data_IF_902581353785
#
_entry.id   IF_902581353785
#
_cell.length_a   1.000
_cell.length_b   1.000
_cell.length_c   1.000
_cell.angle_alpha   90.00
_cell.angle_beta   90.00
_cell.angle_gamma   90.00
#
_symmetry.space_group_name_H-M   'P 1'
#
loop_
_entity.id
_entity.type
_entity.pdbx_description
1 polymer ?
#
# COMPACT_ATOMS: atom_id res chain seq x y z
N UNK A 1 19.05 -54.79 10.10
CA UNK A 1 17.71 -54.07 10.95
C UNK A 1 17.30 -52.97 10.04
N UNK A 2 16.23 -53.05 9.60
CA UNK A 2 15.63 -51.79 8.57
C UNK A 2 15.62 -50.48 9.00
N UNK A 3 16.13 -49.48 8.46
CA UNK A 3 16.67 -47.94 8.55
C UNK A 3 15.08 -47.34 8.85
N UNK A 4 15.01 -46.27 9.94
CA UNK A 4 13.75 -45.11 10.09
C UNK A 4 13.65 -44.61 8.96
N UNK A 5 12.31 -44.32 8.17
CA UNK A 5 12.15 -43.48 7.18
C UNK A 5 12.68 -41.80 8.02
N UNK A 6 12.59 -41.20 6.83
CA UNK A 6 13.19 -39.80 7.26
C UNK A 6 12.17 -38.94 7.60
N UNK A 7 12.64 -38.12 8.89
CA UNK A 7 10.89 -37.61 9.36
C UNK A 7 10.96 -36.21 8.30
N UNK A 8 9.41 -36.02 8.49
CA UNK A 8 8.67 -34.98 7.79
C UNK A 8 8.82 -33.95 8.31
N UNK A 9 9.78 -33.15 7.00
CA UNK A 9 9.98 -31.66 7.26
C UNK A 9 8.82 -31.17 7.52
N UNK A 10 8.77 -30.26 8.79
CA UNK A 10 7.35 -29.71 9.22
C UNK A 10 7.00 -28.45 8.47
N UNK A 11 6.07 -28.85 8.09
CA UNK A 11 5.44 -27.86 7.17
C UNK A 11 5.26 -26.24 7.41
N UNK A 12 6.24 -25.53 6.91
CA UNK A 12 5.89 -24.05 7.95
C UNK A 12 4.30 -23.93 7.61
N UNK A 13 3.99 -23.15 8.93
CA UNK A 13 2.80 -22.76 9.54
C UNK A 13 2.25 -21.94 7.74
N UNK A 14 0.95 -21.97 7.02
CA UNK A 14 0.92 -21.43 6.06
C UNK A 14 0.87 -19.70 6.31
N UNK A 15 1.37 -18.61 5.55
CA UNK A 15 1.34 -17.57 5.22
C UNK A 15 0.42 -16.79 5.40
N UNK A 16 0.02 -15.74 6.52
CA UNK A 16 -0.80 -15.15 5.97
C UNK A 16 -1.03 -14.24 4.96
N UNK A 17 -2.32 -14.70 4.11
CA UNK A 17 -2.69 -14.47 2.58
C UNK A 17 -2.74 -12.85 3.03
N UNK A 18 -3.03 -12.00 3.48
CA UNK A 18 -2.33 -10.19 3.90
C UNK A 18 -1.74 -9.97 4.47
N UNK A 19 -0.22 -11.09 5.13
CA UNK A 19 0.92 -10.81 5.71
C UNK A 19 1.75 -9.51 4.61
N UNK A 20 1.97 -8.60 5.38
CA UNK A 20 2.81 -7.52 4.25
C UNK A 20 4.67 -7.96 4.29
N UNK A 21 4.80 -8.04 3.39
CA UNK A 21 6.64 -8.14 3.72
C UNK A 21 7.50 -6.76 2.58
N UNK A 22 7.29 -5.72 3.92
CA UNK A 22 8.20 -4.51 3.47
C UNK A 22 9.15 -4.11 3.32
N UNK A 23 9.72 -3.65 2.63
CA UNK A 23 11.64 -3.57 2.23
C UNK A 23 12.30 -3.15 3.46
N UNK A 24 13.17 -3.77 4.44
CA UNK A 24 13.85 -2.78 5.53
C UNK A 24 13.51 -1.24 5.38
N UNK A 25 12.92 -0.36 6.31
CA UNK A 25 13.00 0.86 6.28
C UNK A 25 14.31 1.13 6.34
N UNK A 26 14.43 2.48 5.50
CA UNK A 26 15.77 3.55 5.55
C UNK A 26 15.74 4.75 6.08
N UNK A 27 16.00 4.55 7.81
CA UNK A 27 15.91 6.00 7.92
C UNK A 27 17.00 6.73 7.93
N UNK A 28 16.89 7.91 6.94
CA UNK A 28 17.69 9.26 6.67
C UNK A 28 18.65 8.73 5.29
N UNK A 29 17.41 8.30 4.08
CA UNK A 29 17.96 8.02 2.78
C UNK A 29 18.64 9.61 2.09
N UNK A 30 19.60 9.58 1.19
CA UNK A 30 19.59 11.07 0.87
C UNK A 30 18.72 12.02 0.21
N UNK A 31 19.00 13.46 0.64
CA UNK A 31 18.36 14.53 0.79
C UNK A 31 17.36 14.32 -0.14
N UNK A 32 16.04 13.81 -0.20
CA UNK A 32 14.34 13.86 -0.49
C UNK A 32 14.48 14.74 -0.91
N UNK A 33 14.46 14.90 -2.57
CA UNK A 33 14.11 15.69 -3.94
C UNK A 33 12.78 16.16 -3.47
N UNK A 34 11.70 17.41 -3.04
CA UNK A 34 10.49 17.07 -2.98
C UNK A 34 10.13 16.62 -4.61
N UNK A 35 9.46 15.83 -5.08
CA UNK A 35 8.65 16.06 -6.32
C UNK A 35 7.75 16.82 -6.30
N UNK A 36 7.69 17.74 -7.16
CA UNK A 36 6.24 18.87 -7.41
C UNK A 36 5.16 17.48 -7.94
N UNK A 37 3.72 18.35 -7.31
CA UNK A 37 2.75 17.71 -7.37
C UNK A 37 2.85 15.77 -7.42
N UNK A 38 1.46 15.03 -8.01
CA UNK A 38 0.95 13.60 -8.00
C UNK A 38 2.20 13.00 -8.68
N UNK A 39 2.71 11.70 -8.01
CA UNK A 39 3.55 10.76 -8.29
C UNK A 39 2.85 9.34 -9.22
N UNK A 40 3.06 8.99 -10.25
CA UNK A 40 2.37 7.74 -10.53
C UNK A 40 3.72 6.15 -10.66
N UNK A 41 2.93 5.79 -10.36
CA UNK A 41 3.73 4.40 -10.03
C UNK A 41 2.67 3.33 -10.83
N UNK A 42 4.01 3.01 -11.87
CA UNK A 42 3.10 1.62 -12.68
C UNK A 42 3.90 0.28 -12.45
N UNK A 43 3.01 -0.68 -12.33
CA UNK A 43 3.71 -1.94 -11.93
C UNK A 43 2.39 -3.01 -12.51
N UNK A 44 3.01 -3.80 -13.66
CA UNK A 44 2.33 -4.91 -14.26
C UNK A 44 0.96 -4.31 -14.71
N UNK A 45 1.35 -3.28 -15.13
CA UNK A 45 -0.37 -3.07 -15.99
C UNK A 45 -1.83 -2.42 -14.89
N UNK A 46 -1.04 -1.83 -13.74
CA UNK A 46 -1.26 -1.04 -12.48
C UNK A 46 -0.81 0.05 -12.18
N UNK A 47 -1.58 1.18 -11.74
CA UNK A 47 -1.45 2.20 -11.35
C UNK A 47 -1.66 2.46 -10.13
N UNK A 48 -0.69 3.12 -9.10
CA UNK A 48 -0.91 3.74 -7.88
C UNK A 48 -0.67 5.43 -7.93
N UNK A 49 -1.10 6.00 -7.64
CA UNK A 49 -0.62 7.68 -6.94
C UNK A 49 0.37 7.82 -5.65
N UNK A 50 0.99 8.49 -5.54
CA UNK A 50 1.26 9.03 -4.20
C UNK A 50 1.13 10.47 -4.91
N UNK A 51 0.24 11.27 -3.55
CA UNK A 51 0.29 12.21 -3.55
C UNK A 51 0.70 12.92 -2.38
N UNK A 52 1.53 13.97 -2.01
CA UNK A 52 2.39 14.62 -1.24
C UNK A 52 1.85 16.02 -0.61
N UNK A 53 2.33 16.43 0.35
CA UNK A 53 1.90 18.22 0.97
C UNK A 53 2.88 18.40 0.32
N UNK A 54 2.48 19.79 -0.37
CA UNK A 54 3.21 20.91 -1.14
C UNK A 54 4.10 21.44 -0.29
N UNK A 55 4.54 21.50 1.10
CA UNK A 55 5.66 21.88 1.74
C UNK A 55 5.87 20.82 2.57
N UNK A 56 7.08 19.68 2.68
CA UNK A 56 7.48 18.75 3.56
C UNK A 56 8.28 19.62 4.54
N UNK A 57 7.46 19.56 5.71
CA UNK A 57 8.78 20.06 7.11
C UNK A 57 9.98 19.05 6.79
N UNK A 58 11.02 20.44 7.11
CA UNK A 58 12.37 19.70 6.89
C UNK A 58 12.44 18.62 8.45
N UNK A 59 13.31 17.87 8.41
CA UNK A 59 13.39 16.80 9.78
C UNK A 59 12.13 16.19 10.25
N UNK A 60 11.13 16.12 9.66
CA UNK A 60 10.18 15.21 10.39
C UNK A 60 9.38 14.30 9.20
N UNK A 61 9.37 12.75 9.69
CA UNK A 61 9.43 12.03 8.74
C UNK A 61 7.68 11.89 8.58
N UNK A 62 7.07 11.95 7.38
CA UNK A 62 5.94 11.93 7.25
C UNK A 62 5.10 10.53 7.24
N UNK A 63 3.76 10.31 7.97
CA UNK A 63 2.75 9.64 7.62
C UNK A 63 2.31 8.80 6.19
N UNK A 64 2.25 7.75 6.30
CA UNK A 64 1.69 7.22 4.57
C UNK A 64 0.31 6.98 5.37
N UNK A 65 -0.56 7.50 4.17
CA UNK A 65 -2.05 6.95 4.35
C UNK A 65 -2.23 5.97 2.94
N UNK A 66 -2.55 4.97 3.24
CA UNK A 66 -2.93 4.18 2.18
C UNK A 66 -4.13 4.25 2.07
N UNK A 67 -4.77 4.12 0.97
CA UNK A 67 -6.33 5.22 0.23
C UNK A 67 -6.79 3.64 -0.66
N UNK A 68 -7.87 3.05 0.09
CA UNK A 68 -8.67 1.97 -0.85
C UNK A 68 -9.94 2.30 -0.75
N UNK A 69 -10.02 2.73 -2.77
CA UNK A 69 -11.40 2.79 -3.37
C UNK A 69 -12.41 1.43 -3.51
N UNK A 70 -13.66 1.98 -3.34
CA UNK A 70 -14.61 0.89 -3.44
C UNK A 70 -14.69 0.44 -4.48
N UNK A 71 -15.64 -1.01 -4.51
CA UNK A 71 -16.22 -1.14 -5.83
C UNK A 71 -16.31 -0.07 -6.76
N UNK A 72 -15.56 0.19 -8.15
CA UNK A 72 -15.52 0.91 -8.78
C UNK A 72 -14.99 0.44 -10.26
N UNK A 73 -16.49 0.25 -10.84
CA UNK A 73 -16.72 -0.40 -12.14
C UNK A 73 -16.23 0.55 -13.54
N UNK A 74 -15.49 1.16 -14.79
CA UNK A 74 -14.81 1.71 -15.17
C UNK A 74 -13.88 3.08 -15.09
N UNK A 75 -13.06 2.98 -14.88
CA UNK A 75 -12.47 4.32 -14.99
C UNK A 75 -12.00 4.72 -16.30
N UNK A 76 -12.16 5.85 -16.82
CA UNK A 76 -11.61 6.86 -17.59
C UNK A 76 -10.43 7.58 -16.93
N UNK A 77 -9.60 8.17 -17.75
CA UNK A 77 -8.49 8.69 -16.93
C UNK A 77 -9.31 10.08 -16.51
N UNK A 78 -9.76 10.76 -16.41
CA UNK A 78 -10.54 11.97 -15.78
C UNK A 78 -11.46 11.74 -14.46
N UNK A 79 -11.94 10.46 -14.24
CA UNK A 79 -12.20 9.94 -13.19
C UNK A 79 -11.55 9.59 -12.21
N UNK A 80 -10.30 9.30 -12.65
CA UNK A 80 -9.21 9.02 -11.93
C UNK A 80 -8.39 10.09 -11.17
N UNK A 81 -8.37 10.96 -11.92
CA UNK A 81 -7.01 12.28 -11.83
C UNK A 81 -8.46 12.96 -10.57
N UNK A 82 -9.34 13.08 -10.90
CA UNK A 82 -10.69 13.97 -9.99
C UNK A 82 -10.69 13.30 -8.40
N UNK A 83 -10.32 11.83 -8.64
CA UNK A 83 -10.24 10.89 -6.97
C UNK A 83 -9.02 11.27 -6.77
N UNK A 84 -8.16 11.40 -7.08
CA UNK A 84 -6.26 11.66 -6.62
C UNK A 84 -6.44 12.83 -6.30
N UNK A 85 -6.99 14.16 -7.05
CA UNK A 85 -6.71 15.29 -6.60
C UNK A 85 -7.68 15.37 -5.33
N UNK A 86 -8.63 14.72 -5.14
CA UNK A 86 -9.88 15.17 -4.07
C UNK A 86 -8.99 14.76 -2.31
N UNK A 87 -7.76 13.95 -2.66
CA UNK A 87 -6.51 13.80 -1.47
C UNK A 87 -5.44 14.76 -1.32
N UNK A 88 -5.00 15.70 -2.15
CA UNK A 88 -4.42 16.79 -2.19
C UNK A 88 -4.13 17.76 -0.90
N UNK A 89 -5.78 17.98 -0.57
CA UNK A 89 -5.97 19.24 0.21
C UNK A 89 -5.70 18.57 1.33
N UNK A 90 -6.18 16.96 1.69
CA UNK A 90 -5.69 16.08 2.85
C UNK A 90 -4.40 15.90 3.05
N UNK A 91 -3.85 16.01 2.25
CA UNK A 91 -2.18 15.33 2.32
C UNK A 91 -1.59 16.59 2.67
N UNK A 92 -1.88 17.78 2.16
CA UNK A 92 -1.53 19.22 2.65
C UNK A 92 -1.99 19.41 4.38
N UNK A 93 -3.14 19.42 4.39
CA UNK A 93 -3.59 20.12 5.68
C UNK A 93 -2.87 19.17 6.81
N UNK A 94 -3.14 17.98 6.50
CA UNK A 94 -2.19 16.64 7.43
C UNK A 94 -0.84 16.44 7.36
N UNK A 95 0.03 17.16 6.71
CA UNK A 95 1.23 16.88 6.73
C UNK A 95 1.38 15.28 6.11
N UNK A 96 1.25 14.53 5.66
CA UNK A 96 1.14 13.26 4.94
C UNK A 96 1.47 13.20 3.55
N UNK A 97 1.41 11.57 3.39
CA UNK A 97 1.79 11.20 2.31
C UNK A 97 0.67 10.17 2.13
N UNK A 98 -0.35 10.28 0.50
CA UNK A 98 -1.62 9.49 0.84
C UNK A 98 -0.68 8.85 -0.86
N UNK A 99 -0.69 7.15 -0.54
CA UNK A 99 -0.51 6.17 -1.73
C UNK A 99 -1.70 5.42 -1.93
N UNK A 100 -2.48 5.96 -2.98
CA UNK A 100 -4.08 5.71 -3.56
C UNK A 100 -3.38 4.71 -4.87
N UNK A 101 -3.41 3.43 -4.35
CA UNK A 101 -3.42 2.33 -5.45
C UNK A 101 -4.99 1.50 -6.40
N UNK A 102 -5.06 1.22 -7.45
CA UNK A 102 -5.95 1.32 -8.47
C UNK A 102 -5.94 -0.76 -8.58
N UNK A 103 -7.22 -0.78 -7.91
CA UNK A 103 -7.15 -2.66 -8.17
C UNK A 103 -7.60 -2.75 -9.52
N UNK A 104 -6.91 -4.14 -9.80
CA UNK A 104 -6.79 -4.99 -11.60
C UNK A 104 -7.93 -4.60 -11.75
N UNK A 105 -8.86 -4.34 -11.59
CA UNK A 105 -10.45 -4.62 -12.17
C UNK A 105 -11.67 -3.40 -11.26
N UNK A 106 -12.77 -3.93 -10.74
CA UNK A 106 -13.63 -3.08 -10.14
C UNK A 106 -13.39 -3.23 -8.62
N UNK A 107 -12.88 -4.46 -8.26
CA UNK A 107 -13.19 -5.02 -7.12
C UNK A 107 -11.19 -5.69 -6.16
N UNK A 108 -10.84 -5.41 -5.18
CA UNK A 108 -9.77 -6.06 -4.44
C UNK A 108 -9.76 -7.81 -4.52
N UNK A 109 -8.96 -8.74 -4.97
CA UNK A 109 -8.41 -9.65 -4.95
C UNK A 109 -8.65 -10.61 -3.93
N UNK A 110 -8.24 -9.71 -3.03
CA UNK A 110 -9.01 -10.63 -1.24
C UNK A 110 -10.50 -11.13 -1.24
N UNK A 111 -11.78 -10.12 -1.43
CA UNK A 111 -13.00 -10.07 -1.50
C UNK A 111 -13.52 -11.01 -2.24
N UNK A 112 -12.69 -11.27 -3.86
CA UNK A 112 -13.11 -11.98 -4.98
C UNK A 112 -12.78 -13.68 -5.15
N UNK A 113 -11.47 -13.46 -4.42
CA UNK A 113 -10.35 -15.07 -4.58
C UNK A 113 -10.52 -15.64 -3.19
N UNK A 114 -11.34 -15.19 -2.51
CA UNK A 114 -11.47 -16.06 -0.91
C UNK A 114 -10.10 -16.03 -0.36
N UNK A 115 -8.85 -15.21 -0.47
CA UNK A 115 -7.24 -15.32 0.00
C UNK A 115 -6.91 -16.29 -0.58
N UNK A 116 -7.08 -16.25 -1.97
CA UNK A 116 -6.14 -17.43 -2.86
C UNK A 116 -5.50 -16.45 -3.80
N UNK A 117 -5.33 -15.04 -3.96
CA UNK A 117 -4.43 -14.61 -4.96
C UNK A 117 -4.00 -13.28 -3.94
N UNK A 118 -2.75 -12.81 -3.77
CA UNK A 118 -1.81 -11.47 -3.21
C UNK A 118 -1.75 -10.39 -4.02
N UNK A 119 -2.10 -10.47 -5.56
CA UNK A 119 -1.68 -9.66 -6.20
C UNK A 119 -2.30 -8.05 -5.57
N UNK A 120 -2.85 -7.83 -5.30
CA UNK A 120 -2.98 -6.78 -4.99
C UNK A 120 -2.43 -6.14 -3.52
N UNK A 121 -2.08 -7.07 -2.69
CA UNK A 121 -1.41 -6.81 -1.78
C UNK A 121 -0.06 -6.53 -2.30
N UNK A 122 0.56 -7.52 -3.46
CA UNK A 122 2.15 -7.26 -3.85
C UNK A 122 2.19 -5.92 -4.59
N UNK A 123 1.16 -5.60 -5.46
CA UNK A 123 1.37 -3.91 -5.64
C UNK A 123 0.87 -3.06 -4.22
N UNK A 124 0.58 -3.58 -3.33
CA UNK A 124 0.78 -2.27 -2.35
C UNK A 124 1.58 -2.46 -1.63
N UNK A 125 2.21 -3.42 -1.21
CA UNK A 125 4.01 -3.67 -0.93
C UNK A 125 4.90 -2.60 -1.91
N UNK A 126 4.65 -2.91 -3.33
CA UNK A 126 5.43 -1.77 -4.38
C UNK A 126 5.02 -0.40 -3.75
N UNK A 127 4.05 -0.31 -3.94
CA UNK A 127 3.89 1.41 -3.67
C UNK A 127 4.40 2.08 -2.54
N UNK A 128 3.98 1.23 -1.19
CA UNK A 128 4.64 1.50 0.47
C UNK A 128 6.44 1.19 0.15
N UNK A 129 6.29 0.84 -0.66
CA UNK A 129 8.16 0.85 -0.91
C UNK A 129 8.74 2.00 -1.52
N UNK A 130 7.88 2.30 -2.58
CA UNK A 130 7.54 3.33 -3.77
C UNK A 130 8.07 4.48 -2.84
N UNK A 131 6.99 4.56 -2.09
CA UNK A 131 6.63 5.55 -0.66
C UNK A 131 8.32 6.11 0.10
N UNK A 132 8.69 4.46 0.63
CA UNK A 132 9.25 4.89 1.32
C UNK A 132 11.21 5.29 0.99
N UNK A 133 11.00 5.13 -0.44
CA UNK A 133 11.99 5.63 -1.50
C UNK A 133 12.05 6.83 -1.71
N UNK A 134 10.89 7.44 -2.07
CA UNK A 134 10.61 8.81 -2.76
C UNK A 134 10.55 9.55 -1.12
N UNK A 135 9.70 9.53 -0.12
CA UNK A 135 9.78 10.46 1.32
C UNK A 135 10.22 9.98 1.88
N UNK A 136 10.43 10.62 3.16
CA UNK A 136 10.93 10.24 4.63
C UNK A 136 9.78 9.98 5.30
N UNK A 137 9.35 8.98 5.00
CA UNK A 137 8.17 8.17 5.09
C UNK A 137 8.35 7.51 7.04
N UNK A 138 7.32 7.60 8.07
CA UNK A 138 7.73 7.28 9.44
C UNK A 138 6.76 6.05 9.76
N UNK A 139 7.79 4.62 9.34
CA UNK A 139 7.15 3.65 9.71
C UNK A 139 6.28 2.80 10.86
N UNK A 140 6.36 3.83 11.59
CA UNK A 140 5.35 4.03 13.20
C UNK A 140 4.07 4.52 12.75
N UNK A 141 3.86 5.27 11.54
CA UNK A 141 2.90 5.79 11.59
C UNK A 141 2.42 5.69 9.80
N UNK A 142 1.59 4.79 9.75
CA UNK A 142 1.01 3.61 8.40
C UNK A 142 -0.41 3.44 8.95
N UNK A 143 -1.48 4.38 8.18
CA UNK A 143 -2.48 4.32 8.73
C UNK A 143 -3.62 4.16 6.84
N UNK A 144 -4.70 2.72 7.10
CA UNK A 144 -5.43 2.74 5.92
C UNK A 144 -6.72 3.51 5.99
N UNK A 145 -7.06 3.87 5.17
CA UNK A 145 -8.43 4.35 4.85
C UNK A 145 -9.46 4.00 3.49
N UNK A 146 -10.36 3.18 3.77
CA UNK A 146 -10.79 2.49 3.22
C UNK A 146 -12.55 2.86 2.83
N UNK A 147 -13.17 2.82 1.39
CA UNK A 147 -14.22 3.13 1.75
C UNK A 147 -15.24 1.33 0.20
N UNK A 148 -16.10 0.88 1.32
CA UNK A 148 -17.55 -0.02 1.10
C UNK A 148 -16.31 -1.41 0.84
N UNK A 149 -15.95 -1.38 -0.54
CA UNK A 149 -15.17 -2.63 -0.48
C UNK A 149 -13.35 -2.73 -0.24
N UNK A 150 -13.00 -1.27 -0.66
CA UNK A 150 -11.95 -1.10 0.52
C UNK A 150 -11.63 -0.60 1.38
N UNK A 151 -12.65 -0.51 2.29
CA UNK A 151 -12.80 -0.78 3.54
C UNK A 151 -12.45 -2.71 4.34
N UNK A 152 -13.36 -3.08 3.63
CA UNK A 152 -13.78 -4.55 3.99
C UNK A 152 -12.15 -4.94 3.64
N UNK A 153 -11.34 -5.12 2.39
CA UNK A 153 -9.80 -5.04 2.48
C UNK A 153 -9.05 -4.44 3.50
N UNK A 154 -9.38 -2.97 3.47
CA UNK A 154 -8.59 -2.50 4.42
C UNK A 154 -8.43 -2.78 6.14
N UNK A 155 -9.70 -2.98 6.71
CA UNK A 155 -9.72 -3.88 7.67
C UNK A 155 -9.04 -5.01 7.90
N UNK A 156 -9.39 -6.19 6.89
CA UNK A 156 -8.58 -7.34 6.94
C UNK A 156 -6.79 -7.02 6.73
N UNK A 157 -6.47 -6.29 6.12
CA UNK A 157 -5.20 -5.61 5.81
C UNK A 157 -4.74 -5.57 7.67
N UNK A 158 -5.19 -4.64 7.99
CA UNK A 158 -4.54 -4.15 9.57
C UNK A 158 -4.79 -5.24 10.20
N UNK A 159 -6.17 -5.95 10.22
CA UNK A 159 -5.56 -7.09 11.31
C UNK A 159 -4.46 -8.06 10.73
N UNK A 160 -4.46 -8.38 9.77
CA UNK A 160 -3.01 -9.28 9.54
C UNK A 160 -1.50 -8.74 9.69
N UNK A 161 -1.73 -7.48 9.94
CA UNK A 161 -0.42 -6.50 9.93
C UNK A 161 -0.72 -5.84 11.43
N UNK A 162 -0.82 -6.67 12.38
CA UNK A 162 -1.01 -5.28 13.76
C UNK A 162 0.47 -4.59 13.95
N UNK A 163 2.03 -4.79 13.85
CA UNK A 163 2.98 -4.60 13.25
C UNK A 163 3.24 -3.59 13.07
N UNK A 164 2.62 -2.84 12.08
CA UNK A 164 2.86 -2.02 10.73
C UNK A 164 2.00 -0.43 11.39
#
# INVERSE_FOLDING_TARGET
PPRAPPAAAARRPPRDPLGLELAPGGVGGPAFTQPHGDLRIDWLGRVAYLVAPEVIKPGKPLPLLLVLHGCWAQRDSADIADYVASYRRLASKCNIVALIPFARVHTWDFITTQCTERTDLDFIEVGVNEARRRFPIDDGRIAVLGFSDGASYGLSLALSNPDV
#
